data_IF_296791110955
#
_entry.id   IF_296791110955
#
_cell.length_a   1.000
_cell.length_b   1.000
_cell.length_c   1.000
_cell.angle_alpha   90.00
_cell.angle_beta   90.00
_cell.angle_gamma   90.00
#
_symmetry.space_group_name_H-M   'P 1'
#
loop_
_entity.id
_entity.type
_entity.pdbx_description
1 polymer ?
#
# COMPACT_ATOMS: atom_id res chain seq x y z
N UNK A 1 7.76 -0.64 -10.39
CA UNK A 1 6.73 -0.88 -9.51
C UNK A 1 5.18 -0.42 -10.35
N UNK A 2 4.17 -0.57 -9.93
CA UNK A 2 3.10 -0.39 -10.58
C UNK A 2 1.97 -0.20 -9.20
N UNK A 3 1.33 0.87 -9.62
CA UNK A 3 -0.25 1.50 -8.70
C UNK A 3 -1.36 1.07 -9.78
N UNK A 4 -2.07 0.33 -8.61
CA UNK A 4 -3.49 0.00 -9.33
C UNK A 4 -4.87 0.87 -8.84
N UNK A 5 -5.66 1.55 -8.83
CA UNK A 5 -6.70 2.65 -8.26
C UNK A 5 -6.96 3.87 -8.15
N UNK A 6 -7.28 4.68 -7.53
CA UNK A 6 -7.67 5.73 -8.26
C UNK A 6 -6.96 7.28 -7.63
N UNK A 7 -7.18 8.03 -7.93
CA UNK A 7 -6.20 9.62 -8.20
C UNK A 7 -6.27 9.86 -7.14
N UNK A 8 -5.15 11.12 -6.54
CA UNK A 8 -4.77 11.66 -5.23
C UNK A 8 -5.44 12.85 -5.86
N UNK A 9 -6.75 13.24 -4.39
CA UNK A 9 -7.32 14.84 -4.70
C UNK A 9 -6.64 15.28 -3.09
N UNK A 10 -6.95 16.37 -2.87
CA UNK A 10 -6.74 17.13 -2.14
C UNK A 10 -7.22 16.87 -0.67
N UNK A 11 -6.19 16.38 0.15
CA UNK A 11 -6.60 16.11 1.51
C UNK A 11 -5.00 16.17 2.50
N UNK A 12 -5.89 16.41 3.94
CA UNK A 12 -4.86 16.79 4.93
C UNK A 12 -3.73 15.57 5.03
N UNK A 13 -2.25 16.29 5.49
CA UNK A 13 -1.09 15.02 5.03
C UNK A 13 -1.32 14.20 6.60
N UNK A 14 -1.92 14.34 7.92
CA UNK A 14 -1.93 13.82 9.18
C UNK A 14 -2.43 12.67 9.05
N UNK A 15 -2.87 11.70 7.95
CA UNK A 15 -3.24 10.42 8.09
C UNK A 15 -3.04 9.48 9.13
N UNK A 16 -1.64 9.39 9.35
CA UNK A 16 -1.20 8.62 9.99
C UNK A 16 -1.37 8.69 11.66
N UNK A 17 -1.12 9.87 11.81
CA UNK A 17 -0.71 11.00 13.38
C UNK A 17 -2.74 10.53 13.18
N UNK A 18 -3.88 10.79 13.00
CA UNK A 18 -5.15 10.86 13.63
C UNK A 18 -5.19 9.36 13.44
N UNK A 19 -5.11 8.61 12.41
CA UNK A 19 -5.26 7.61 13.08
C UNK A 19 -4.78 6.21 14.17
N UNK A 20 -3.79 7.23 14.39
CA UNK A 20 -2.56 6.42 15.82
C UNK A 20 -3.31 7.34 16.80
N UNK A 21 -4.22 8.18 17.35
CA UNK A 21 -4.99 8.47 17.90
C UNK A 21 -6.07 8.87 18.05
N UNK A 22 -6.70 8.85 19.43
CA UNK A 22 -8.35 8.81 19.63
C UNK A 22 -9.01 9.39 19.25
N UNK A 23 -10.23 9.98 18.20
CA UNK A 23 -11.52 10.70 17.86
C UNK A 23 -11.35 11.34 18.71
N UNK A 24 -11.06 12.10 18.27
CA UNK A 24 -11.71 13.73 18.82
C UNK A 24 -10.51 14.51 19.32
N UNK A 25 -9.63 14.59 19.48
CA UNK A 25 -8.11 14.80 19.98
C UNK A 25 -7.63 16.10 19.21
N UNK A 26 -8.80 16.27 17.64
CA UNK A 26 -8.24 17.31 16.50
C UNK A 26 -9.33 18.11 16.20
N UNK A 27 -9.31 19.11 15.67
CA UNK A 27 -10.57 19.81 14.97
C UNK A 27 -11.33 18.81 14.05
N UNK A 28 -12.22 18.67 13.73
CA UNK A 28 -13.22 17.72 12.97
C UNK A 28 -12.79 17.90 12.02
N UNK A 29 -12.28 19.41 11.22
CA UNK A 29 -11.74 19.74 9.96
C UNK A 29 -10.25 19.04 9.41
N UNK A 30 -9.42 18.61 10.61
CA UNK A 30 -8.29 17.76 10.75
C UNK A 30 -8.63 16.47 10.03
N UNK A 31 -9.41 16.05 10.92
CA UNK A 31 -9.76 14.36 10.71
C UNK A 31 -10.91 14.20 9.55
N UNK A 32 -11.68 15.10 9.57
CA UNK A 32 -12.60 14.82 8.41
C UNK A 32 -11.87 14.93 6.96
N UNK A 33 -9.99 15.27 6.56
CA UNK A 33 -9.12 15.34 5.53
C UNK A 33 -8.04 14.76 6.36
N UNK A 34 -8.07 13.91 7.08
CA UNK A 34 -6.73 12.96 7.46
C UNK A 34 -6.88 11.76 6.21
N UNK A 35 -7.89 11.38 5.70
CA UNK A 35 -7.91 9.74 4.96
C UNK A 35 -8.80 10.55 3.62
N UNK A 36 -8.46 10.44 2.49
CA UNK A 36 -9.46 9.94 1.04
C UNK A 36 -9.65 8.92 1.15
N UNK A 37 -11.12 8.83 1.70
CA UNK A 37 -12.05 7.77 1.83
C UNK A 37 -13.45 7.50 0.93
N UNK A 38 -14.14 6.91 0.54
CA UNK A 38 -15.28 6.47 0.27
C UNK A 38 -15.47 6.52 -1.18
N UNK A 39 -14.83 5.68 -2.22
CA UNK A 39 -14.75 5.37 -3.31
C UNK A 39 -14.72 3.56 -3.29
N UNK A 40 -15.93 3.35 -2.64
CA UNK A 40 -15.93 1.97 -2.54
C UNK A 40 -16.30 0.97 -4.04
N UNK A 41 -16.59 1.74 -5.11
CA UNK A 41 -16.59 1.09 -6.16
C UNK A 41 -14.86 1.14 -6.74
N UNK A 42 -14.02 2.01 -6.44
CA UNK A 42 -12.82 1.75 -7.00
C UNK A 42 -12.03 0.81 -6.06
N UNK A 43 -11.98 0.69 -5.18
CA UNK A 43 -11.69 -0.35 -3.70
C UNK A 43 -12.22 -2.15 -4.26
N UNK A 44 -13.37 -1.72 -4.85
CA UNK A 44 -13.91 -3.25 -5.28
C UNK A 44 -13.39 -3.25 -7.06
N UNK A 45 -12.95 -2.78 -8.11
CA UNK A 45 -12.19 -2.90 -8.91
C UNK A 45 -11.04 -3.08 -8.64
N UNK A 46 -10.20 -2.36 -7.84
CA UNK A 46 -8.91 -2.65 -7.82
C UNK A 46 -8.54 -4.21 -7.09
N UNK A 47 -10.02 -4.17 -5.63
CA UNK A 47 -9.66 -5.76 -5.54
C UNK A 47 -9.51 -6.38 -6.69
N UNK A 48 -10.84 -6.47 -7.29
CA UNK A 48 -10.84 -7.53 -8.03
C UNK A 48 -9.56 -7.82 -9.06
N UNK A 49 -9.18 -6.62 -9.44
CA UNK A 49 -7.67 -7.33 -10.31
C UNK A 49 -6.57 -7.92 -9.63
N UNK A 50 -6.26 -7.34 -8.29
CA UNK A 50 -5.51 -8.47 -7.27
C UNK A 50 -5.98 -9.80 -7.38
N UNK A 51 -6.99 -9.86 -7.04
CA UNK A 51 -7.68 -11.43 -6.72
C UNK A 51 -7.41 -12.25 -8.32
N UNK A 52 -7.69 -11.69 -10.02
CA UNK A 52 -7.59 -12.13 -10.53
C UNK A 52 -6.48 -12.50 -10.21
N UNK A 53 -5.44 -11.71 -10.03
CA UNK A 53 -4.07 -12.11 -10.54
C UNK A 53 -3.33 -13.08 -9.44
N UNK A 54 -3.77 -12.59 -8.11
CA UNK A 54 -3.35 -13.59 -6.81
C UNK A 54 -3.96 -15.17 -6.89
N UNK A 55 -5.42 -15.54 -7.69
CA UNK A 55 -5.61 -16.93 -7.66
C UNK A 55 -5.51 -17.44 -9.29
N UNK A 56 -4.45 -16.45 -10.03
CA UNK A 56 -3.80 -17.23 -11.56
C UNK A 56 -2.73 -18.17 -10.69
N UNK A 57 -2.53 -19.42 -12.42
CA UNK A 57 -1.61 -20.60 -11.97
C UNK A 57 -0.38 -19.74 -11.64
N UNK A 58 0.11 -18.43 -12.55
CA UNK A 58 0.83 -17.75 -12.70
C UNK A 58 0.71 -16.25 -11.68
N UNK A 59 0.90 -16.54 -10.69
CA UNK A 59 1.13 -15.05 -9.98
C UNK A 59 2.43 -14.26 -9.95
N UNK A 60 1.50 -13.28 -10.61
CA UNK A 60 2.61 -12.13 -10.83
C UNK A 60 2.98 -11.23 -10.06
N UNK A 61 2.99 -11.36 -9.07
CA UNK A 61 2.95 -10.50 -7.88
C UNK A 61 4.14 -10.82 -6.99
N UNK A 62 5.52 -10.17 -7.09
CA UNK A 62 6.52 -9.96 -6.42
C UNK A 62 6.15 -9.71 -4.85
N UNK A 63 5.88 -8.44 -4.82
CA UNK A 63 5.18 -7.44 -3.46
C UNK A 63 4.30 -6.83 -3.42
N UNK A 64 3.64 -6.66 -2.42
CA UNK A 64 2.32 -5.83 -2.74
C UNK A 64 1.97 -5.10 -1.20
N UNK A 65 1.81 -3.85 -1.27
CA UNK A 65 1.75 -2.85 0.14
C UNK A 65 0.42 -2.26 -0.53
N UNK A 66 -0.39 -1.97 0.56
CA UNK A 66 -1.78 -0.87 0.36
C UNK A 66 -1.05 0.64 0.87
N UNK A 67 -2.10 1.48 -0.09
CA UNK A 67 -2.17 2.72 0.44
C UNK A 67 -2.43 3.41 1.29
N UNK A 68 -1.80 3.03 2.36
CA UNK A 68 -2.35 3.37 3.89
C UNK A 68 -1.83 4.64 4.11
N UNK A 69 -1.48 4.97 5.55
CA UNK A 69 -1.19 6.24 6.03
C UNK A 69 0.56 6.55 5.60
N UNK A 70 0.38 8.06 5.50
CA UNK A 70 1.73 7.89 4.46
C UNK A 70 1.80 7.77 3.14
N UNK A 71 1.21 7.24 2.26
CA UNK A 71 0.37 7.45 1.04
C UNK A 71 1.62 6.47 0.44
N UNK A 72 1.80 7.39 -1.20
CA UNK A 72 2.91 6.60 -1.93
C UNK A 72 4.06 6.42 -1.48
N UNK A 73 4.51 7.41 -0.23
CA UNK A 73 5.77 7.43 0.46
C UNK A 73 6.30 6.01 0.89
N UNK A 74 4.97 5.73 1.70
CA UNK A 74 4.96 4.47 2.49
C UNK A 74 5.02 3.27 1.89
N UNK A 75 3.79 3.27 1.14
CA UNK A 75 4.05 1.95 0.09
C UNK A 75 4.83 1.76 -0.56
N UNK A 76 5.21 2.44 -1.22
CA UNK A 76 6.31 2.09 -2.69
C UNK A 76 7.35 1.60 -1.64
N UNK A 77 7.86 2.53 -0.15
CA UNK A 77 9.27 2.60 0.14
C UNK A 77 9.34 0.69 0.43
N UNK A 78 8.03 0.48 1.03
CA UNK A 78 8.19 -0.86 1.21
C UNK A 78 8.17 -1.66 0.64
N UNK A 79 7.42 -1.76 -0.94
CA UNK A 79 8.26 -2.33 -2.03
C UNK A 79 9.67 -2.72 -2.36
N UNK A 80 10.31 -1.43 -2.21
CA UNK A 80 11.67 -1.65 -2.51
C UNK A 80 12.37 -1.63 -1.25
N UNK A 81 12.35 -2.40 -0.28
CA UNK A 81 13.26 -1.74 0.97
C UNK A 81 14.65 -2.73 1.43
N UNK A 82 14.44 -3.90 -0.04
CA UNK A 82 15.56 -4.65 -0.21
C UNK A 82 16.56 -4.18 -1.10
N UNK A 83 15.73 -3.49 -1.84
CA UNK A 83 16.78 -2.99 -3.47
C UNK A 83 17.19 -1.60 -3.75
N UNK A 84 15.78 -0.78 -3.11
CA UNK A 84 15.74 0.68 -4.02
C UNK A 84 15.25 1.32 -4.87
N UNK A 85 14.70 2.20 -5.11
CA UNK A 85 13.52 2.45 -6.25
C UNK A 85 13.43 3.80 -6.79
N UNK A 86 13.26 4.14 -7.85
CA UNK A 86 13.26 5.77 -8.29
C UNK A 86 11.66 5.41 -8.99
N UNK A 87 11.18 6.74 -8.55
CA UNK A 87 9.90 6.68 -8.90
C UNK A 87 9.69 8.20 -9.85
N UNK A 88 8.76 7.64 -10.72
CA UNK A 88 8.71 9.24 -11.68
C UNK A 88 7.14 9.43 -11.17
N UNK A 89 7.35 10.75 -10.83
CA UNK A 89 6.19 11.57 -10.14
C UNK A 89 5.08 12.34 -11.17
N UNK A 90 5.45 11.98 -12.74
CA UNK A 90 4.52 12.51 -13.63
C UNK A 90 3.72 11.12 -14.15
N UNK A 91 3.84 9.75 -13.16
CA UNK A 91 3.19 8.66 -13.55
C UNK A 91 2.36 8.58 -12.66
N UNK A 92 2.68 9.33 -11.84
CA UNK A 92 1.84 9.22 -10.65
C UNK A 92 -0.02 9.37 -10.74
N UNK A 93 -1.04 8.56 -10.48
CA UNK A 93 -2.14 9.43 -10.25
C UNK A 93 -2.83 10.13 -9.98
N UNK A 94 -2.99 11.54 -10.45
CA UNK A 94 -3.39 13.00 -10.02
C UNK A 94 -4.38 13.24 -10.45
N UNK A 95 -5.43 13.54 -9.68
CA UNK A 95 -7.02 13.91 -9.34
C UNK A 95 -6.74 15.69 -9.36
N UNK A 96 -6.04 15.84 -8.71
CA UNK A 96 -5.99 17.16 -8.03
C UNK A 96 -4.91 17.86 -8.72
N UNK A 97 -4.37 18.85 -9.70
CA UNK A 97 -3.42 19.29 -10.33
C UNK A 97 -3.05 20.34 -9.48
N UNK A 98 -3.49 20.92 -8.39
CA UNK A 98 -2.85 21.70 -7.55
C UNK A 98 -2.51 21.35 -6.25
N UNK A 99 -1.81 19.97 -6.09
CA UNK A 99 -1.35 19.08 -5.59
C UNK A 99 0.09 19.41 -5.55
N UNK A 100 1.19 19.68 -4.35
CA UNK A 100 2.61 19.94 -4.24
C UNK A 100 2.81 18.64 -4.07
N UNK A 101 4.10 18.35 -4.09
CA UNK A 101 5.04 17.09 -3.96
C UNK A 101 5.01 16.59 -3.31
N UNK A 102 4.74 17.44 -2.38
CA UNK A 102 4.47 16.81 -0.68
C UNK A 102 3.13 15.94 -0.15
N UNK A 103 1.88 16.62 -0.41
CA UNK A 103 0.86 16.44 -0.68
C UNK A 103 0.53 15.18 -1.61
N UNK A 104 0.81 14.90 -2.13
CA UNK A 104 1.04 13.80 -3.84
C UNK A 104 1.39 12.56 -2.55
N UNK A 105 2.67 12.97 -2.70
CA UNK A 105 3.42 11.87 -1.88
C UNK A 105 3.68 10.89 -0.86
N UNK A 106 2.78 12.13 0.37
CA UNK A 106 2.25 11.95 1.54
C UNK A 106 0.73 11.72 1.84
N UNK A 107 -0.09 12.06 1.41
CA UNK A 107 -1.48 11.98 1.21
C UNK A 107 -1.68 10.61 1.67
N UNK A 108 -2.65 10.35 2.58
CA UNK A 108 -3.55 9.06 2.40
C UNK A 108 -4.88 8.89 1.52
N UNK A 109 -4.80 7.97 0.80
CA UNK A 109 -5.87 7.83 -0.64
C UNK A 109 -5.90 6.42 -0.33
N UNK A 110 -6.61 5.82 0.08
CA UNK A 110 -7.17 4.38 0.43
C UNK A 110 -7.28 3.49 -0.58
N UNK A 111 -8.06 3.87 -2.00
CA UNK A 111 -8.26 2.68 -2.79
C UNK A 111 -7.36 2.28 -4.11
N UNK A 112 -6.32 1.65 -3.34
CA UNK A 112 -4.95 1.79 -4.07
C UNK A 112 -4.16 0.98 -3.61
N UNK A 113 -3.30 -0.06 -4.65
CA UNK A 113 -2.35 -1.08 -4.05
C UNK A 113 -1.20 -0.62 -4.61
N UNK A 114 0.02 -0.74 -4.51
CA UNK A 114 1.54 -1.09 -4.90
C UNK A 114 1.51 -1.95 -5.04
N UNK A 115 2.44 -2.47 -5.92
CA UNK A 115 2.72 -3.87 -6.48
C UNK A 115 4.34 -3.52 -7.10
N UNK A 116 4.79 -4.51 -6.91
CA UNK A 116 6.08 -5.15 -7.47
C UNK A 116 6.24 -6.10 -8.54
N UNK A 117 6.19 -5.92 -9.35
CA UNK A 117 6.06 -7.32 -10.27
C UNK A 117 7.29 -6.84 -11.78
N UNK A 118 7.82 -8.25 -12.78
CA UNK A 118 8.37 -8.18 -13.78
C UNK A 118 7.91 -7.43 -14.99
N UNK A 119 8.76 -6.93 -15.38
CA UNK A 119 8.15 -6.04 -16.43
C UNK A 119 7.36 -7.17 -17.65
N UNK A 120 7.74 -8.31 -18.39
CA UNK A 120 7.09 -8.99 -18.97
C UNK A 120 5.78 -9.16 -18.52
N UNK A 121 5.07 -9.28 -16.97
CA UNK A 121 4.23 -9.21 -16.13
C UNK A 121 2.93 -8.23 -16.75
N UNK A 122 3.40 -6.67 -17.06
CA UNK A 122 3.04 -5.49 -17.08
C UNK A 122 1.89 -5.85 -17.95
N UNK A 123 1.93 -5.91 -18.89
CA UNK A 123 0.68 -6.25 -20.23
C UNK A 123 -0.23 -6.96 -19.65
N UNK A 124 0.37 -8.04 -19.16
CA UNK A 124 -0.86 -8.97 -18.81
C UNK A 124 -2.00 -8.76 -17.72
N UNK A 125 -1.06 -7.77 -16.61
CA UNK A 125 -1.89 -7.24 -15.09
C UNK A 125 -2.89 -6.09 -16.15
N UNK A 126 -2.17 -5.70 -17.11
CA UNK A 126 -2.75 -4.30 -17.44
C UNK A 126 -4.63 -4.49 -18.29
N UNK A 127 -4.24 -5.61 -19.37
CA UNK A 127 -5.57 -5.74 -19.48
C UNK A 127 -6.28 -6.11 -18.57
N UNK A 128 -6.20 -7.17 -17.23
CA UNK A 128 -7.14 -7.58 -16.22
C UNK A 128 -7.29 -6.21 -15.55
N UNK A 129 -6.35 -5.31 -15.60
CA UNK A 129 -6.83 -4.42 -14.74
C UNK A 129 -8.06 -3.03 -15.58
N UNK A 130 -7.67 -3.32 -17.16
CA UNK A 130 -8.48 -2.56 -17.98
C UNK A 130 -9.86 -3.18 -17.98
N UNK A 131 -9.99 -4.43 -18.19
CA UNK A 131 -10.90 -5.56 -17.68
C UNK A 131 -12.21 -5.11 -16.71
N UNK A 132 -11.51 -4.85 -15.17
CA UNK A 132 -11.89 -4.84 -14.12
C UNK A 132 -12.32 -2.70 -14.13
N UNK A 133 -11.89 -2.49 -14.90
CA UNK A 133 -11.91 -0.93 -14.90
C UNK A 133 -11.04 0.03 -13.55
N UNK A 134 -10.00 -0.77 -13.15
CA UNK A 134 -9.43 0.11 -12.43
C UNK A 134 -8.22 0.09 -13.12
N UNK A 135 -7.48 1.98 -12.71
CA UNK A 135 -7.30 2.27 -13.38
C UNK A 135 -5.38 1.33 -12.53
N UNK A 136 -4.16 1.65 -13.94
CA UNK A 136 -3.14 1.08 -13.47
C UNK A 136 -1.97 2.12 -14.24
N UNK A 137 -1.02 1.98 -13.47
CA UNK A 137 -0.16 2.97 -13.35
C UNK A 137 1.25 2.70 -13.30
N UNK A 138 2.25 2.38 -14.63
CA UNK A 138 3.70 1.80 -14.32
C UNK A 138 4.56 3.14 -13.33
N UNK A 139 4.59 3.60 -12.21
CA UNK A 139 5.22 4.59 -11.72
C UNK A 139 6.45 4.20 -11.56
N UNK A 140 7.58 2.93 -11.83
CA UNK A 140 8.78 3.46 -11.43
C UNK A 140 9.80 2.11 -11.08
N UNK A 141 11.10 1.79 -11.03
CA UNK A 141 11.19 0.65 -11.16
C UNK A 141 12.64 0.76 -9.88
N UNK A 142 12.99 -0.90 -9.61
CA UNK A 142 14.24 -1.25 -8.27
C UNK A 142 15.16 -0.78 -9.15
N UNK A 143 16.33 -0.24 -8.24
CA UNK A 143 17.40 0.05 -8.60
C UNK A 143 18.42 -0.52 -8.13
N UNK A 144 18.53 -1.07 -7.05
CA UNK A 144 19.39 -2.09 -6.33
C UNK A 144 20.77 -0.73 -5.55
N UNK A 145 20.11 0.26 -5.43
CA UNK A 145 21.35 0.88 -4.65
C UNK A 145 21.03 1.31 -3.00
N UNK A 146 19.85 0.87 -2.74
CA UNK A 146 19.71 1.41 -1.75
C UNK A 146 18.79 2.50 -1.62
N UNK A 147 18.81 2.96 -2.22
CA UNK A 147 18.25 4.24 -2.28
C UNK A 147 16.78 4.81 -2.55
N UNK A 148 15.90 6.12 -2.13
CA UNK A 148 14.54 5.87 -1.96
C UNK A 148 14.50 6.79 -3.07
N UNK A 149 13.83 6.82 -4.21
CA UNK A 149 13.79 8.51 -4.84
C UNK A 149 12.69 8.79 -5.88
N UNK A 150 11.75 9.98 -5.16
CA UNK A 150 10.95 10.27 -6.19
C UNK A 150 11.62 11.52 -6.64
N UNK A 151 11.01 11.72 -8.34
CA UNK A 151 11.70 12.51 -9.33
C UNK A 151 10.41 13.29 -10.00
N UNK A 152 10.40 14.42 -9.88
CA UNK A 152 9.10 15.34 -10.95
C UNK A 152 10.10 15.57 -12.57
N UNK A 153 9.14 15.84 -13.15
CA UNK A 153 9.44 15.95 -14.91
C UNK A 153 9.90 16.89 -15.14
N UNK A 154 10.54 17.91 -14.46
CA UNK A 154 11.60 19.57 -14.03
C UNK A 154 13.00 18.44 -13.76
N UNK A 155 13.49 17.17 -13.05
CA UNK A 155 14.42 16.72 -12.65
C UNK A 155 14.76 16.81 -10.90
N UNK A 156 13.45 17.86 -10.15
CA UNK A 156 13.66 18.08 -9.15
C UNK A 156 13.39 16.78 -8.34
N UNK A 157 13.92 16.78 -7.28
CA UNK A 157 13.37 15.50 -6.46
C UNK A 157 13.16 15.46 -4.72
N UNK A 158 12.39 15.58 -4.65
CA UNK A 158 11.60 16.30 -3.84
C UNK A 158 12.02 14.75 -2.67
N UNK A 159 12.34 13.73 -2.61
CA UNK A 159 12.59 12.58 -1.95
C UNK A 159 13.87 11.93 -2.41
N UNK A 160 15.04 12.36 -1.89
CA UNK A 160 16.45 11.46 -2.85
C UNK A 160 17.08 11.10 -1.46
N UNK A 161 16.70 10.03 -0.73
CA UNK A 161 17.36 9.00 0.95
C UNK A 161 17.81 8.04 0.69
N UNK A 162 18.66 7.44 1.07
CA UNK A 162 19.00 6.15 1.79
C UNK A 162 18.25 5.69 2.24
N UNK A 163 17.30 4.26 1.85
CA UNK A 163 16.08 3.22 2.50
C UNK A 163 16.81 2.73 4.05
N UNK A 164 18.06 3.16 4.73
CA UNK A 164 18.77 2.89 5.85
C UNK A 164 18.06 4.22 6.86
N UNK A 165 18.30 5.16 6.25
CA UNK A 165 17.19 6.43 7.05
C UNK A 165 16.17 6.36 7.46
N UNK A 166 15.37 5.50 6.11
CA UNK A 166 13.62 5.23 6.39
C UNK A 166 13.05 4.06 7.76
N UNK A 167 14.32 3.15 7.33
CA UNK A 167 13.56 1.71 8.01
C UNK A 167 14.40 1.62 9.02
N UNK A 168 16.13 2.97 9.15
CA UNK A 168 16.79 2.46 10.73
C UNK A 168 17.31 0.44 10.64
N UNK A 169 17.98 0.85 11.62
CA UNK A 169 18.27 -0.56 11.97
C UNK A 169 17.51 -0.95 13.36
N UNK A 170 16.37 -1.37 13.78
CA UNK A 170 15.80 -1.75 14.60
C UNK A 170 16.69 -2.52 15.36
N UNK A 171 16.77 -2.64 17.09
CA UNK A 171 17.51 -3.51 17.88
C UNK A 171 16.38 -4.94 18.10
N UNK A 172 17.61 -5.87 17.86
CA UNK A 172 16.88 -7.41 16.95
C UNK A 172 16.33 -8.16 18.87
N UNK A 173 14.81 -7.89 18.60
CA UNK A 173 13.61 -8.04 19.11
C UNK A 173 13.98 -9.51 19.56
N UNK A 174 14.27 -10.17 20.65
CA UNK A 174 14.14 -11.71 20.89
C UNK A 174 13.42 -11.93 22.02
N UNK A 175 12.14 -12.59 21.36
CA UNK A 175 11.26 -13.20 22.00
C UNK A 175 11.25 -14.96 22.14
N UNK A 176 11.22 -15.02 23.82
CA UNK A 176 11.05 -16.25 24.57
C UNK A 176 9.78 -16.37 24.63
N UNK A 177 9.02 -17.61 24.22
CA UNK A 177 8.15 -18.33 24.52
C UNK A 177 7.96 -19.15 24.71
N UNK A 178 7.23 -20.33 25.84
CA UNK A 178 7.34 -21.20 26.23
C UNK A 178 5.51 -21.43 25.99
N UNK A 179 5.11 -22.60 25.57
CA UNK A 179 3.65 -22.84 25.09
C UNK A 179 3.20 -23.44 25.95
N UNK A 180 2.48 -23.23 27.27
CA UNK A 180 1.86 -23.98 28.18
C UNK A 180 0.63 -24.47 26.96
N UNK A 181 1.00 -26.04 26.57
CA UNK A 181 -0.45 -26.47 25.86
C UNK A 181 -1.68 -27.06 27.56
N UNK A 182 -2.28 -26.67 27.10
CA UNK A 182 -3.93 -26.88 27.58
C UNK A 182 -4.62 -27.75 26.76
N UNK A 183 -4.39 -29.32 26.71
CA UNK A 183 -5.60 -29.57 26.24
C UNK A 183 -7.07 -30.10 26.78
N UNK A 184 -8.05 -29.38 26.30
CA UNK A 184 -9.25 -29.64 26.83
C UNK A 184 -9.93 -30.81 26.04
N UNK A 185 -10.13 -31.57 26.60
CA UNK A 185 -10.87 -32.89 25.85
C UNK A 185 -12.28 -32.51 26.10
N UNK A 186 -13.14 -31.89 25.12
CA UNK A 186 -14.47 -31.94 25.11
C UNK A 186 -14.88 -33.31 24.55
N UNK A 187 -15.42 -33.95 26.15
CA UNK A 187 -16.32 -35.56 25.61
C UNK A 187 -17.35 -34.97 25.06
N UNK A 188 -17.39 -35.37 23.95
CA UNK A 188 -18.46 -35.82 23.22
C UNK A 188 -19.85 -36.51 24.32
N UNK A 189 -21.01 -35.40 24.08
CA UNK A 189 -21.76 -36.22 25.30
C UNK A 189 -22.38 -37.43 23.72
N UNK A 190 -22.72 -38.24 24.11
CA UNK A 190 -23.20 -39.62 23.66
C UNK A 190 -24.69 -39.13 24.18
N UNK A 191 -25.29 -38.96 23.20
CA UNK A 191 -27.07 -39.39 23.36
C UNK A 191 -26.86 -40.75 22.93
N UNK A 192 -27.32 -40.92 24.18
CA UNK A 192 -28.12 -43.25 24.39
C UNK A 192 -29.41 -42.25 23.76
N UNK A 193 -30.02 -42.68 22.52
CA UNK A 193 -31.12 -42.85 21.85
C UNK A 193 -31.93 -44.44 22.87
N UNK A 194 -32.60 -44.12 23.91
CA UNK A 194 -32.80 -45.13 24.58
C UNK A 194 -34.46 -45.23 23.15
N UNK A 195 -34.68 -46.56 22.51
CA UNK A 195 -35.65 -47.03 21.84
C UNK A 195 -37.08 -47.54 22.97
#
# INVERSE_FOLDING_TARGET
MVVIGGDNYRIGMGGGAVSSVNTGQYTSGIELNAVQRANPEMQKRAANVIRAIAESDENPIVSIHDHGAGGHLNCLSELVEATGGHIDMSKLPIGDPTLSAKEIVGNESQERMGLLMKEEDVARVKRIADRERAPMYVVGETTNDMKFVFEQADGVKPIDIKLEYMFGKPPRTVMTDHTAVSYTHLRAHETTLHL
#
